data_IF_881833323950
#
_entry.id   IF_881833323950
#
_cell.length_a   1.000
_cell.length_b   1.000
_cell.length_c   1.000
_cell.angle_alpha   90.00
_cell.angle_beta   90.00
_cell.angle_gamma   90.00
#
_symmetry.space_group_name_H-M   'P 1'
#
loop_
_entity.id
_entity.type
_entity.pdbx_description
1 polymer ?
#
# COMPACT_ATOMS: atom_id res chain seq x y z
N UNK A 1 -0.01 -12.15 9.46
CA UNK A 1 -0.85 -12.15 8.66
C UNK A 1 -1.19 -13.24 8.46
N UNK A 2 -2.81 -13.55 8.88
CA UNK A 2 -3.29 -14.99 8.60
C UNK A 2 -4.43 -14.45 7.48
N UNK A 3 -4.49 -15.61 6.67
CA UNK A 3 -5.28 -15.46 5.49
C UNK A 3 -6.32 -16.92 5.51
N UNK A 4 -6.33 -17.48 6.69
CA UNK A 4 -7.50 -18.53 6.61
C UNK A 4 -7.49 -18.27 8.40
N UNK A 5 -8.53 -18.14 9.02
CA UNK A 5 -9.17 -17.69 10.02
C UNK A 5 -10.61 -18.16 10.42
N UNK A 6 -10.85 -19.10 11.45
CA UNK A 6 -12.27 -18.95 12.08
C UNK A 6 -12.44 -18.61 13.32
N UNK A 7 -12.99 -17.47 13.63
CA UNK A 7 -13.01 -17.22 15.12
C UNK A 7 -14.60 -17.42 15.50
N UNK A 8 -14.80 -17.77 16.75
CA UNK A 8 -16.38 -17.88 16.90
C UNK A 8 -16.52 -17.15 18.66
N UNK A 9 -16.72 -16.35 18.99
CA UNK A 9 -17.12 -15.63 20.11
C UNK A 9 -18.43 -14.68 19.66
N UNK A 10 -19.06 -14.77 21.43
CA UNK A 10 -18.94 -15.78 21.93
C UNK A 10 -19.19 -17.47 21.64
N UNK A 11 -18.75 -18.49 21.95
CA UNK A 11 -19.66 -19.69 21.89
C UNK A 11 -19.99 -19.86 23.29
N UNK A 12 -21.55 -20.41 23.10
CA UNK A 12 -22.65 -19.67 24.35
C UNK A 12 -22.99 -21.41 25.01
N UNK A 13 -23.22 -21.75 26.34
CA UNK A 13 -23.32 -23.06 26.66
C UNK A 13 -25.08 -22.65 27.04
N UNK A 14 -25.88 -22.98 26.42
CA UNK A 14 -27.48 -22.46 26.86
C UNK A 14 -27.65 -23.49 27.83
N UNK A 15 -29.21 -23.13 28.49
CA UNK A 15 -29.79 -23.30 29.56
C UNK A 15 -30.38 -25.49 29.63
N UNK A 16 -30.67 -25.58 28.23
CA UNK A 16 -30.95 -27.09 27.96
C UNK A 16 -29.33 -27.65 27.40
N UNK A 17 -28.27 -27.41 27.41
CA UNK A 17 -27.33 -27.94 27.44
C UNK A 17 -26.95 -28.05 25.87
N UNK A 18 -27.31 -26.98 25.26
CA UNK A 18 -26.99 -26.79 23.71
C UNK A 18 -25.76 -26.13 23.76
N UNK A 19 -24.59 -26.67 22.60
CA UNK A 19 -23.40 -25.10 22.41
C UNK A 19 -24.20 -24.19 20.88
N UNK A 20 -24.26 -23.07 21.35
CA UNK A 20 -24.51 -22.16 20.42
C UNK A 20 -23.10 -20.79 20.04
N UNK A 21 -23.01 -20.82 18.38
CA UNK A 21 -21.53 -20.03 18.48
C UNK A 21 -22.88 -19.11 17.81
N UNK A 22 -22.65 -17.90 18.53
CA UNK A 22 -23.51 -16.89 18.30
C UNK A 22 -23.02 -15.69 17.59
N UNK A 23 -21.93 -15.89 17.27
CA UNK A 23 -20.91 -14.98 15.78
C UNK A 23 -20.09 -15.75 15.64
N UNK A 24 -19.51 -15.62 14.06
CA UNK A 24 -18.70 -16.19 13.46
C UNK A 24 -17.72 -15.48 12.72
N UNK A 25 -16.56 -14.97 12.47
CA UNK A 25 -15.69 -14.43 11.91
C UNK A 25 -14.85 -15.56 10.86
N UNK A 26 -14.98 -15.58 9.59
CA UNK A 26 -14.31 -16.39 9.02
C UNK A 26 -13.19 -15.29 7.82
N UNK A 27 -12.54 -15.66 7.99
CA UNK A 27 -11.67 -15.48 6.34
C UNK A 27 -10.97 -16.28 6.03
N UNK A 28 -11.22 -16.57 4.09
CA UNK A 28 -10.87 -17.38 3.03
C UNK A 28 -9.61 -16.85 2.43
N UNK A 29 -8.94 -17.49 1.58
CA UNK A 29 -7.60 -17.16 1.03
C UNK A 29 -8.12 -16.74 -0.01
N UNK A 30 -8.38 -15.17 -0.71
CA UNK A 30 -8.70 -14.50 -1.43
C UNK A 30 -8.23 -15.16 -3.09
N UNK A 31 -6.81 -15.48 -2.82
CA UNK A 31 -6.06 -16.48 -4.45
C UNK A 31 -6.93 -17.56 -4.56
N UNK A 32 -8.04 -18.54 -4.08
CA UNK A 32 -8.32 -19.27 -3.60
C UNK A 32 -10.26 -19.32 -4.32
N UNK A 33 -10.67 -18.06 -4.14
CA UNK A 33 -12.05 -17.79 -4.17
C UNK A 33 -11.99 -18.34 -5.78
N UNK A 34 -11.43 -17.92 -6.27
CA UNK A 34 -12.45 -18.37 -8.56
C UNK A 34 -12.23 -19.94 -8.17
N UNK A 35 -12.10 -21.05 -7.08
CA UNK A 35 -12.77 -22.00 -7.25
C UNK A 35 -13.72 -22.41 -5.89
N UNK A 36 -13.54 -21.60 -5.32
CA UNK A 36 -15.04 -21.44 -4.46
C UNK A 36 -15.87 -20.08 -4.37
N UNK A 37 -16.77 -20.30 -5.44
CA UNK A 37 -17.34 -18.66 -5.77
C UNK A 37 -18.50 -18.75 -4.83
N UNK A 38 -19.16 -19.59 -3.94
CA UNK A 38 -20.34 -19.48 -2.92
C UNK A 38 -19.37 -19.24 -1.84
N UNK A 39 -18.05 -19.05 -1.72
CA UNK A 39 -17.14 -18.37 -0.55
C UNK A 39 -17.55 -16.93 -0.20
N UNK A 40 -16.99 -16.64 -1.97
CA UNK A 40 -17.20 -15.17 -2.27
C UNK A 40 -18.34 -14.17 -1.99
N UNK A 41 -19.33 -14.94 -2.41
CA UNK A 41 -21.03 -14.55 -2.34
C UNK A 41 -21.05 -14.39 -0.56
N UNK A 42 -20.51 -15.11 0.08
CA UNK A 42 -20.72 -14.99 1.85
C UNK A 42 -19.91 -13.33 2.24
N UNK A 43 -18.88 -12.97 1.32
CA UNK A 43 -17.85 -11.67 1.84
C UNK A 43 -19.17 -10.45 1.68
N UNK A 44 -18.96 -10.06 3.33
CA UNK A 44 -19.35 -8.71 4.00
C UNK A 44 -18.33 -8.04 3.97
N UNK A 45 -18.66 -6.66 3.22
CA UNK A 45 -18.07 -5.59 3.32
C UNK A 45 -18.14 -4.88 4.06
N UNK A 46 -19.52 -4.85 4.91
CA UNK A 46 -19.16 -4.36 6.29
C UNK A 46 -18.61 -4.36 6.92
N UNK A 47 -17.77 -5.76 7.38
CA UNK A 47 -16.79 -5.94 8.58
C UNK A 47 -15.59 -5.09 7.46
N UNK A 48 -15.48 -4.99 6.44
CA UNK A 48 -14.06 -5.01 5.97
C UNK A 48 -13.46 -3.06 6.01
N UNK A 49 -12.26 -3.16 5.92
CA UNK A 49 -12.20 -1.41 5.90
C UNK A 49 -11.97 -1.05 4.67
N UNK A 50 -13.33 0.66 4.31
CA UNK A 50 -13.35 0.71 3.20
C UNK A 50 -12.10 1.07 2.39
N UNK A 51 -10.87 1.13 2.58
CA UNK A 51 -10.02 1.03 1.74
C UNK A 51 -9.13 0.50 1.23
N UNK A 52 -9.13 -0.72 2.41
CA UNK A 52 -8.87 -1.87 1.73
C UNK A 52 -9.90 -2.79 0.58
N UNK A 53 -11.18 -2.38 0.51
CA UNK A 53 -12.13 -2.92 -0.29
C UNK A 53 -12.01 -2.07 -1.74
N UNK A 54 -11.96 -0.95 -1.78
CA UNK A 54 -11.43 0.43 -2.56
C UNK A 54 -10.12 -0.12 -3.25
N UNK A 55 -9.30 -0.64 -2.97
CA UNK A 55 -8.21 -1.05 -3.63
C UNK A 55 -8.06 -2.28 -4.08
N UNK A 56 -9.00 -3.21 -3.88
CA UNK A 56 -9.32 -4.25 -4.40
C UNK A 56 -9.69 -4.33 -5.61
N UNK A 57 -11.09 -3.83 -5.90
CA UNK A 57 -11.40 -3.08 -6.89
C UNK A 57 -10.10 -2.77 -8.44
N UNK A 58 -9.03 -2.52 -7.95
CA UNK A 58 -7.78 -1.56 -8.84
C UNK A 58 -6.81 -2.81 -8.59
N UNK A 59 -7.08 -4.31 -8.17
CA UNK A 59 -6.09 -5.09 -8.03
C UNK A 59 -4.73 -4.78 -7.11
N UNK A 60 -5.01 -3.60 -6.04
CA UNK A 60 -3.50 -3.03 -5.39
C UNK A 60 -4.30 -4.22 -4.10
N UNK A 61 -3.19 -4.39 -3.23
CA UNK A 61 -2.86 -5.14 -1.86
C UNK A 61 -2.56 -3.84 -0.78
N UNK A 62 -3.67 -3.44 -0.19
CA UNK A 62 -3.40 -2.20 0.85
C UNK A 62 -4.07 -2.81 1.88
N UNK A 63 -3.20 -2.66 3.16
CA UNK A 63 -3.62 -2.71 4.28
C UNK A 63 -3.68 -1.37 5.15
N UNK A 64 -4.07 -0.94 5.59
CA UNK A 64 -4.23 0.07 6.58
C UNK A 64 -3.27 -0.45 8.54
N UNK A 65 -2.65 0.84 8.75
CA UNK A 65 -1.78 0.66 9.31
C UNK A 65 -1.80 1.93 10.12
N UNK A 66 -1.40 2.35 11.24
CA UNK A 66 -1.71 3.80 12.37
C UNK A 66 -0.49 4.77 12.47
N UNK A 67 0.23 4.64 11.31
CA UNK A 67 1.68 5.64 10.64
C UNK A 67 1.59 6.77 9.89
N UNK A 68 2.58 7.21 10.01
CA UNK A 68 2.24 8.97 9.12
C UNK A 68 2.81 8.82 8.18
N UNK A 69 3.67 7.63 7.37
CA UNK A 69 4.35 7.74 6.14
C UNK A 69 3.45 6.56 5.52
N UNK A 70 3.19 7.07 4.24
CA UNK A 70 2.36 6.16 2.74
C UNK A 70 3.56 5.49 2.21
N UNK A 71 3.24 3.94 2.45
CA UNK A 71 4.18 3.46 2.07
C UNK A 71 3.49 2.57 -0.18
N UNK A 72 4.25 2.85 -0.90
CA UNK A 72 3.91 2.78 -2.81
C UNK A 72 5.15 1.61 -2.97
N UNK A 73 4.78 0.35 -2.80
CA UNK A 73 6.31 -0.93 -3.39
C UNK A 73 5.58 -1.18 -4.40
N UNK A 74 6.33 -2.19 -4.96
CA UNK A 74 6.40 -3.41 -5.80
C UNK A 74 6.56 -4.89 -5.38
N UNK A 75 5.55 -5.24 -5.01
CA UNK A 75 6.18 -6.52 -4.46
C UNK A 75 6.30 -6.73 -2.76
N UNK A 76 5.07 -7.54 -2.35
CA UNK A 76 4.91 -7.64 -0.79
C UNK A 76 6.79 -7.69 0.03
N UNK A 77 7.26 -8.72 -0.51
CA UNK A 77 8.63 -8.95 0.37
C UNK A 77 9.13 -7.43 0.39
N UNK A 78 9.53 -6.39 -0.77
CA UNK A 78 9.85 -5.32 -0.55
C UNK A 78 9.13 -4.20 0.39
N UNK A 79 8.02 -4.57 0.22
CA UNK A 79 6.76 -3.50 0.78
C UNK A 79 6.98 -4.13 1.95
N UNK A 80 7.45 -4.72 2.73
CA UNK A 80 7.87 -5.57 4.49
C UNK A 80 8.61 -4.68 4.57
N UNK A 81 10.17 -4.92 3.85
CA UNK A 81 11.27 -4.70 3.66
C UNK A 81 11.54 -2.94 3.97
N UNK A 82 10.45 -2.51 3.16
CA UNK A 82 10.24 -0.47 3.50
C UNK A 82 9.58 -0.61 4.58
N UNK A 83 8.50 -0.82 4.84
CA UNK A 83 8.54 -0.50 6.78
C UNK A 83 9.10 -0.66 7.67
N UNK A 84 9.50 -2.01 7.57
CA UNK A 84 10.94 -2.38 8.65
C UNK A 84 12.06 -1.29 8.57
N UNK A 85 12.32 -0.32 7.52
CA UNK A 85 13.40 0.47 7.48
C UNK A 85 13.07 1.83 7.95
N UNK A 86 12.11 2.07 7.94
CA UNK A 86 11.28 3.27 8.39
C UNK A 86 11.14 2.91 9.71
N UNK A 87 10.59 2.08 10.06
CA UNK A 87 10.86 1.89 11.67
C UNK A 87 12.23 2.22 12.37
N UNK A 88 13.28 1.33 11.50
CA UNK A 88 14.58 1.83 12.29
C UNK A 88 15.40 3.38 12.04
N UNK A 89 14.72 4.42 10.92
CA UNK A 89 14.86 5.33 11.54
C UNK A 89 14.21 6.55 11.87
N UNK A 90 13.02 5.84 13.04
CA UNK A 90 11.93 5.97 13.68
C UNK A 90 10.87 6.69 13.12
N UNK A 91 10.04 6.09 12.05
CA UNK A 91 8.85 6.72 11.11
C UNK A 91 8.33 5.59 11.68
N UNK A 92 6.86 5.90 11.11
CA UNK A 92 5.77 4.48 11.17
C UNK A 92 4.92 4.63 10.38
N UNK A 93 5.01 3.72 9.24
CA UNK A 93 4.30 3.14 8.15
C UNK A 93 2.90 3.59 8.52
N UNK A 94 1.95 3.94 7.38
CA UNK A 94 0.56 4.32 7.22
C UNK A 94 -0.41 3.40 6.58
N UNK A 95 0.73 2.78 6.18
CA UNK A 95 -0.12 1.62 5.25
C UNK A 95 0.52 0.21 4.63
N UNK A 96 0.52 -0.59 4.16
CA UNK A 96 1.07 -1.95 3.03
C UNK A 96 0.44 -1.26 1.86
N UNK A 97 1.17 -0.92 1.10
CA UNK A 97 0.47 -1.52 -0.39
C UNK A 97 1.41 -1.78 -1.68
N UNK A 98 1.37 -2.95 -2.01
CA UNK A 98 1.69 -3.36 -3.36
C UNK A 98 0.74 -3.18 -4.34
N UNK A 99 1.70 -2.32 -5.55
CA UNK A 99 1.26 -2.48 -6.81
C UNK A 99 1.61 -2.52 -7.43
N UNK A 100 1.57 -4.68 -7.48
CA UNK A 100 2.37 -5.14 -8.21
C UNK A 100 3.72 -5.47 -9.18
N UNK A 101 4.03 -6.42 -10.15
CA UNK A 101 4.81 -6.29 -10.95
C UNK A 101 4.49 -5.27 -12.40
N UNK A 102 3.41 -4.23 -12.28
CA UNK A 102 3.17 -3.58 -13.73
C UNK A 102 3.16 -2.59 -12.97
N UNK A 103 3.78 -1.56 -12.05
CA UNK A 103 3.28 -0.38 -11.76
C UNK A 103 2.95 0.76 -13.25
N UNK A 104 1.83 0.80 -13.17
CA UNK A 104 1.63 1.91 -14.47
C UNK A 104 0.94 2.97 -13.88
N UNK A 105 0.52 4.41 -15.00
CA UNK A 105 0.25 5.61 -14.53
C UNK A 105 -0.92 5.48 -13.67
N UNK A 106 -1.83 4.37 -13.99
CA UNK A 106 -3.40 4.29 -13.49
C UNK A 106 -3.41 3.77 -11.83
N UNK A 107 -2.15 2.49 -11.68
CA UNK A 107 -2.01 2.29 -10.55
C UNK A 107 -2.04 2.74 -9.64
N UNK A 108 -0.50 3.86 -9.90
CA UNK A 108 0.34 5.00 -9.11
C UNK A 108 -1.05 5.79 -8.57
N UNK A 109 -1.61 6.47 -9.56
CA UNK A 109 -2.59 7.75 -9.47
C UNK A 109 -3.66 6.91 -8.41
N UNK A 110 -4.30 5.46 -8.52
CA UNK A 110 -5.17 5.05 -7.26
C UNK A 110 -4.42 4.81 -6.47
N UNK A 111 -2.86 4.41 -6.01
CA UNK A 111 -2.16 4.46 -5.42
C UNK A 111 -2.55 5.65 -4.75
N UNK A 112 -1.93 6.94 -5.13
CA UNK A 112 -2.36 8.23 -4.14
C UNK A 112 -3.56 8.42 -3.72
N UNK A 113 -4.30 8.50 -4.50
CA UNK A 113 -5.65 8.73 -4.61
C UNK A 113 -6.06 7.70 -2.65
N UNK A 114 -5.86 6.54 -3.15
CA UNK A 114 -6.05 5.63 -1.72
C UNK A 114 -5.45 5.83 -0.43
N UNK A 115 -3.93 6.02 -0.51
CA UNK A 115 -2.86 7.07 0.62
C UNK A 115 -3.74 7.90 1.04
N UNK A 116 -4.24 8.99 0.27
CA UNK A 116 -4.09 9.93 0.69
C UNK A 116 -5.79 10.61 1.34
N UNK A 117 -6.49 9.36 1.38
CA UNK A 117 -7.75 9.64 2.29
C UNK A 117 -7.67 9.53 3.67
N UNK A 118 -6.39 8.58 3.82
CA UNK A 118 -6.15 8.87 5.53
C UNK A 118 -5.00 9.97 5.83
N UNK A 119 -6.12 10.51 6.65
CA UNK A 119 -5.67 12.15 7.26
C UNK A 119 -4.66 11.85 7.87
N UNK A 120 -3.92 10.73 8.30
CA UNK A 120 -2.64 10.59 9.28
C UNK A 120 -1.47 10.79 8.08
N UNK A 121 -1.51 10.48 7.28
CA UNK A 121 -0.90 10.92 5.93
C UNK A 121 -0.10 12.11 5.91
N UNK A 122 1.13 12.00 6.14
CA UNK A 122 2.07 13.38 5.91
C UNK A 122 3.61 13.40 4.98
N UNK A 123 3.68 12.60 4.84
CA UNK A 123 4.69 12.08 3.29
C UNK A 123 4.18 10.54 2.90
N UNK A 124 4.52 10.76 1.22
CA UNK A 124 4.24 9.40 1.17
C UNK A 124 5.85 8.89 0.35
N UNK A 125 6.56 7.53 1.16
CA UNK A 125 7.60 6.62 0.13
C UNK A 125 7.22 5.86 -0.68
N UNK A 126 7.51 6.12 -1.77
CA UNK A 126 7.70 5.47 -3.27
C UNK A 126 8.51 4.62 -3.53
N UNK A 127 8.47 3.07 -3.48
CA UNK A 127 9.72 2.14 -3.27
C UNK A 127 9.76 1.04 -4.28
N UNK A 128 10.27 1.61 -5.59
CA UNK A 128 10.23 0.58 -7.26
C UNK A 128 11.46 -0.37 -7.25
N UNK A 129 11.39 -1.29 -7.56
CA UNK A 129 12.61 -2.24 -7.78
C UNK A 129 11.92 -2.43 -9.21
N UNK A 130 12.81 -1.96 -10.25
CA UNK A 130 12.60 -1.93 -11.73
C UNK A 130 13.16 -3.23 -12.59
N UNK A 131 13.17 -4.79 -12.13
CA UNK A 131 13.73 -5.87 -12.93
C UNK A 131 13.23 -5.98 -14.23
N UNK A 132 12.04 -6.31 -14.24
CA UNK A 132 10.71 -6.13 -15.74
C UNK A 132 10.35 -5.15 -16.06
N UNK A 133 9.91 -3.91 -14.90
CA UNK A 133 9.41 -2.59 -14.85
C UNK A 133 10.34 -1.66 -15.33
N UNK A 134 9.90 -1.02 -15.98
CA UNK A 134 11.03 0.47 -16.22
C UNK A 134 10.80 1.47 -15.43
N UNK A 135 11.93 1.96 -14.86
CA UNK A 135 11.81 2.78 -13.73
C UNK A 135 11.16 4.60 -14.84
N UNK A 136 11.55 4.77 -16.35
CA UNK A 136 11.38 5.66 -16.52
C UNK A 136 9.51 6.06 -16.84
N UNK A 137 9.18 4.76 -17.11
CA UNK A 137 8.01 4.72 -17.29
C UNK A 137 7.23 5.17 -16.13
N UNK A 138 7.65 4.45 -15.01
CA UNK A 138 6.83 4.71 -13.30
C UNK A 138 7.12 5.68 -13.00
N UNK A 139 8.32 6.73 -13.28
CA UNK A 139 8.56 8.01 -13.11
C UNK A 139 7.73 9.17 -13.55
N UNK A 140 7.51 8.55 -15.05
CA UNK A 140 6.21 9.58 -15.48
C UNK A 140 4.65 9.44 -14.93
N UNK A 141 4.46 8.10 -14.92
CA UNK A 141 3.24 7.84 -13.97
C UNK A 141 2.56 8.51 -12.79
N UNK A 142 4.31 8.30 -11.95
CA UNK A 142 4.11 9.57 -10.66
C UNK A 142 4.00 10.13 -10.94
N UNK A 143 4.77 11.07 -12.02
CA UNK A 143 4.48 12.44 -12.39
C UNK A 143 3.65 13.17 -12.66
N UNK A 144 2.67 12.41 -13.32
CA UNK A 144 1.47 12.49 -14.23
C UNK A 144 0.03 12.35 -12.94
N UNK A 145 0.22 11.12 -12.01
CA UNK A 145 -0.48 11.21 -11.06
C UNK A 145 -0.51 12.00 -9.82
N UNK A 146 1.20 12.84 -9.85
CA UNK A 146 1.53 13.42 -8.52
C UNK A 146 0.15 14.89 -9.18
N UNK A 147 0.41 15.32 -10.63
CA UNK A 147 -0.68 16.29 -11.11
C UNK A 147 -2.03 16.68 -11.08
N UNK A 148 -2.47 15.28 -11.46
CA UNK A 148 -3.49 14.95 -11.39
C UNK A 148 -4.59 14.96 -10.15
N UNK A 149 -3.55 14.30 -9.14
CA UNK A 149 -4.24 14.16 -7.97
C UNK A 149 -3.80 15.57 -7.12
N UNK A 150 -3.67 16.70 -7.82
CA UNK A 150 -2.87 17.51 -6.81
C UNK A 150 -2.36 17.68 -5.65
N UNK A 151 -1.27 16.61 -5.53
CA UNK A 151 -0.99 16.26 -4.28
C UNK A 151 -0.52 17.07 -3.62
N UNK A 152 -0.45 17.65 -2.54
CA UNK A 152 0.18 18.80 -1.49
C UNK A 152 1.36 18.07 -0.22
N UNK A 153 1.32 16.85 0.48
CA UNK A 153 1.64 16.46 0.82
C UNK A 153 3.04 16.08 0.24
N UNK A 154 4.52 15.97 0.92
CA UNK A 154 5.60 15.34 0.35
C UNK A 154 5.68 14.01 -0.22
N UNK A 155 6.52 13.68 -1.71
CA UNK A 155 6.62 12.46 -1.71
C UNK A 155 8.44 12.20 -1.87
N UNK A 156 8.78 10.87 -1.45
CA UNK A 156 10.05 10.85 -1.63
C UNK A 156 9.89 9.14 -2.38
N UNK A 157 10.87 9.55 -3.48
CA UNK A 157 10.76 8.24 -4.49
C UNK A 157 11.98 7.64 -4.68
N UNK A 158 12.27 6.36 -4.36
CA UNK A 158 13.32 5.55 -4.79
C UNK A 158 12.90 4.55 -5.85
N UNK A 159 14.15 4.59 -6.83
CA UNK A 159 13.58 3.77 -8.20
C UNK A 159 14.85 3.23 -8.58
N UNK A 160 14.85 1.89 -8.52
CA UNK A 160 16.38 1.02 -9.17
C UNK A 160 16.03 0.27 -9.55
N UNK A 161 16.65 0.11 -10.98
CA UNK A 161 16.49 -1.10 -11.86
C UNK A 161 16.59 -0.76 -13.38
N UNK A 162 16.39 -0.93 -14.34
CA UNK A 162 16.55 -0.71 -15.77
C UNK A 162 15.46 0.72 -15.82
N UNK A 163 16.79 1.62 -16.69
CA UNK A 163 16.45 3.21 -16.90
C UNK A 163 16.05 3.90 -15.76
N UNK A 164 16.61 3.79 -14.31
CA UNK A 164 16.73 4.69 -13.30
C UNK A 164 17.23 5.67 -13.11
N UNK A 165 18.29 6.16 -14.52
CA UNK A 165 18.94 7.41 -14.62
C UNK A 165 18.27 8.23 -15.21
N UNK A 166 16.98 7.90 -16.03
CA UNK A 166 16.25 8.19 -17.19
C UNK A 166 15.27 9.02 -16.15
N UNK A 167 14.62 7.83 -15.09
CA UNK A 167 13.67 8.40 -14.14
C UNK A 167 14.38 9.79 -13.43
N UNK A 168 15.46 9.15 -13.19
CA UNK A 168 16.03 10.59 -11.85
C UNK A 168 16.00 11.97 -12.99
N UNK A 169 16.07 11.81 -13.91
CA UNK A 169 15.71 13.36 -14.97
C UNK A 169 14.46 13.64 -14.74
N UNK A 170 13.42 12.51 -15.53
CA UNK A 170 11.81 13.12 -15.41
C UNK A 170 11.62 13.89 -14.49
N UNK A 171 11.67 12.69 -13.00
CA UNK A 171 11.54 13.26 -11.81
C UNK A 171 12.08 14.97 -11.32
N UNK A 172 13.41 14.98 -11.55
CA UNK A 172 14.16 16.22 -11.27
C UNK A 172 13.55 17.34 -12.41
N UNK A 173 13.35 17.27 -13.39
CA UNK A 173 12.11 18.00 -14.13
C UNK A 173 11.23 18.61 -14.42
N UNK A 174 10.03 17.66 -13.75
CA UNK A 174 8.80 17.98 -12.98
C UNK A 174 8.21 19.10 -12.23
N UNK A 175 8.94 19.83 -11.85
CA UNK A 175 8.50 21.11 -11.62
C UNK A 175 8.02 21.14 -10.43
N UNK A 176 8.25 20.49 -9.33
CA UNK A 176 7.13 19.60 -7.99
C UNK A 176 8.57 20.56 -6.95
N UNK A 177 9.63 20.44 -7.42
CA UNK A 177 10.78 20.48 -5.93
C UNK A 177 10.65 20.04 -5.20
N UNK A 178 10.83 20.60 -3.73
CA UNK A 178 11.31 19.49 -2.84
C UNK A 178 9.88 18.67 -2.27
N UNK A 179 8.68 18.90 -3.35
CA UNK A 179 7.08 17.83 -2.69
C UNK A 179 7.80 16.53 -3.33
N UNK A 180 8.43 16.54 -4.53
CA UNK A 180 8.51 15.22 -5.14
C UNK A 180 10.28 14.92 -4.91
N UNK A 181 10.73 14.69 -4.39
CA UNK A 181 12.28 14.00 -4.27
C UNK A 181 12.66 12.86 -4.79
N UNK A 182 14.13 12.12 -5.36
CA UNK A 182 14.52 11.38 -5.53
C UNK A 182 15.37 11.13 -4.17
N UNK A 183 15.53 9.73 -4.41
CA UNK A 183 16.42 9.38 -2.72
C UNK A 183 17.71 8.28 -3.75
N UNK A 184 18.73 8.28 -3.37
CA UNK A 184 19.31 7.08 -4.20
C UNK A 184 19.72 5.82 -3.37
N UNK A 185 19.19 5.22 -2.52
CA UNK A 185 18.92 4.19 -1.69
C UNK A 185 18.14 3.90 -0.54
N UNK A 186 17.60 2.79 -0.41
CA UNK A 186 16.50 2.88 0.33
C UNK A 186 16.59 3.13 1.68
N UNK A 187 17.43 3.80 2.62
CA UNK A 187 17.77 3.93 3.89
C UNK A 187 18.05 5.03 3.74
N UNK A 188 18.24 6.04 2.96
CA UNK A 188 17.94 7.55 2.30
C UNK A 188 16.37 7.78 2.33
N UNK A 189 15.94 7.01 1.37
CA UNK A 189 14.89 7.32 0.70
C UNK A 189 13.60 7.00 2.60
N UNK A 190 13.93 6.60 3.48
CA UNK A 190 13.37 6.20 4.27
C UNK A 190 13.90 7.56 5.62
N UNK A 191 15.52 7.72 5.47
CA UNK A 191 15.70 8.71 6.17
C UNK A 191 14.93 10.41 5.92
N UNK A 192 14.90 10.65 4.59
CA UNK A 192 13.85 12.00 3.84
C UNK A 192 12.73 11.82 4.39
N UNK A 193 11.66 10.74 4.02
CA UNK A 193 10.49 10.16 4.21
C UNK A 193 10.25 10.21 5.68
N UNK A 194 11.10 10.28 7.00
CA UNK A 194 10.81 10.10 8.43
C UNK A 194 11.16 12.01 8.33
N UNK A 195 11.84 12.45 7.82
CA UNK A 195 11.98 13.62 8.02
C UNK A 195 10.78 14.67 7.84
N UNK A 196 10.32 14.09 6.54
CA UNK A 196 9.40 15.22 6.04
C UNK A 196 7.74 14.97 6.29
N UNK A 197 7.68 13.82 7.76
CA UNK A 197 6.59 13.50 7.94
C UNK A 197 6.51 14.03 9.23
N UNK A 198 7.77 14.25 9.76
CA UNK A 198 7.67 15.16 11.38
C UNK A 198 6.81 16.72 11.37
#
# INVERSE_FOLDING_TARGET
MYKRQVEINPLVLTGDDRVVALDAKLSFDDNALFRHSGNADMRDLTEEDPLETEAGEYELNYIKLDGSIGCMVNGAGLAMGTMDIIKTYGGEPANFLDVGGTATEETVEKGFQIITQDPNVRCILINIFGGIVRCDMVASGIVEAFRKVNLQIPVVVRLEGTNAEEAQKIIGSSGFGDRLQMADGLGEAAEMAVAAAA
#
